data_IF_483331591242
#
_entry.id   IF_483331591242
#
_cell.length_a   1.000
_cell.length_b   1.000
_cell.length_c   1.000
_cell.angle_alpha   90.00
_cell.angle_beta   90.00
_cell.angle_gamma   90.00
#
_symmetry.space_group_name_H-M   'P 1'
#
loop_
_entity.id
_entity.type
_entity.pdbx_description
1 polymer ?
#
# COMPACT_ATOMS: atom_id res chain seq x y z
N UNK A 1 2.77 -20.84 11.05
CA UNK A 1 2.17 -21.33 10.15
C UNK A 1 3.08 -21.18 9.27
N UNK A 2 3.29 -21.97 8.08
CA UNK A 2 4.32 -21.97 6.95
C UNK A 2 2.95 -20.85 5.70
N UNK A 3 3.83 -19.88 4.93
CA UNK A 3 3.23 -19.15 3.97
C UNK A 3 2.71 -19.89 2.81
N UNK A 4 1.73 -19.91 2.16
CA UNK A 4 1.14 -21.05 1.30
C UNK A 4 2.13 -20.11 -0.12
N UNK A 5 3.04 -20.89 -0.89
CA UNK A 5 3.66 -20.54 -1.83
C UNK A 5 2.41 -19.93 -2.98
N UNK A 6 1.10 -20.56 -3.31
CA UNK A 6 0.44 -20.35 -4.38
C UNK A 6 -0.33 -19.08 -3.92
N UNK A 7 -0.85 -18.45 -2.35
CA UNK A 7 -0.68 -17.31 -2.09
C UNK A 7 0.03 -16.63 -2.42
N UNK A 8 1.42 -16.58 -2.38
CA UNK A 8 2.16 -15.63 -2.60
C UNK A 8 2.09 -15.11 -4.12
N UNK A 9 2.18 -15.98 -5.17
CA UNK A 9 2.16 -15.91 -6.06
C UNK A 9 0.90 -15.44 -6.81
N UNK A 10 -0.38 -15.57 -6.34
CA UNK A 10 -1.65 -15.13 -6.61
C UNK A 10 -1.69 -13.39 -6.48
N UNK A 11 -0.99 -13.39 -4.89
CA UNK A 11 -0.76 -12.07 -4.63
C UNK A 11 0.00 -11.13 -5.59
N UNK A 12 1.38 -12.20 -5.96
CA UNK A 12 2.41 -10.99 -6.85
C UNK A 12 1.52 -10.92 -8.19
N UNK A 13 0.84 -11.70 -8.66
CA UNK A 13 -0.05 -11.61 -9.57
C UNK A 13 -0.63 -10.59 -9.78
N UNK A 14 -1.91 -10.44 -8.74
CA UNK A 14 -2.57 -9.18 -8.31
C UNK A 14 -2.00 -7.56 -8.56
N UNK A 15 -0.96 -7.65 -7.62
CA UNK A 15 0.27 -6.89 -7.52
C UNK A 15 0.63 -6.17 -8.94
N UNK A 16 1.04 -7.22 -9.71
CA UNK A 16 2.22 -6.69 -10.85
C UNK A 16 1.14 -6.22 -11.63
N UNK A 17 0.06 -7.18 -12.07
CA UNK A 17 -1.54 -6.57 -12.67
C UNK A 17 -1.83 -4.85 -12.47
N UNK A 18 -1.61 -4.69 -11.04
CA UNK A 18 -2.56 -3.40 -10.72
C UNK A 18 -0.72 -2.23 -10.80
N UNK A 19 -0.05 -2.47 -10.69
CA UNK A 19 1.19 -2.06 -11.09
C UNK A 19 1.17 -1.65 -12.42
N UNK A 20 0.92 -2.29 -13.19
CA UNK A 20 0.95 -2.27 -14.70
C UNK A 20 -0.15 -1.71 -15.64
N UNK A 21 -1.71 -1.75 -14.91
CA UNK A 21 -2.43 -0.89 -15.48
C UNK A 21 -2.43 0.25 -15.03
N UNK A 22 -2.03 0.42 -14.07
CA UNK A 22 -1.94 1.85 -13.14
C UNK A 22 -0.69 2.61 -13.97
N UNK A 23 0.06 2.04 -14.44
CA UNK A 23 1.55 2.85 -14.68
C UNK A 23 1.87 3.21 -13.44
N UNK A 24 2.32 2.71 -12.23
CA UNK A 24 3.23 2.99 -10.93
C UNK A 24 4.48 3.40 -11.37
N UNK A 25 4.88 2.41 -12.36
CA UNK A 25 6.59 2.82 -12.39
C UNK A 25 6.76 3.67 -13.84
N UNK A 26 5.72 4.34 -14.15
CA UNK A 26 5.89 5.50 -15.29
C UNK A 26 5.49 6.49 -14.73
N UNK A 27 6.84 7.02 -15.23
CA UNK A 27 7.03 8.50 -14.72
C UNK A 27 5.63 9.61 -15.11
N UNK A 28 5.15 9.35 -16.02
CA UNK A 28 4.15 10.57 -16.97
C UNK A 28 3.19 10.35 -16.00
N UNK A 29 2.69 8.90 -15.38
CA UNK A 29 1.42 8.49 -14.61
C UNK A 29 1.09 9.53 -13.21
N UNK A 30 -0.17 10.40 -12.99
CA UNK A 30 -0.11 11.04 -12.32
C UNK A 30 -0.39 10.60 -10.67
N UNK A 31 0.31 12.00 -9.91
CA UNK A 31 0.61 11.19 -8.74
C UNK A 31 -0.84 10.38 -8.01
N UNK A 32 -2.31 11.58 -8.08
CA UNK A 32 -3.23 10.44 -7.65
C UNK A 32 -3.52 9.26 -8.05
N UNK A 33 -3.09 8.87 -9.51
CA UNK A 33 -3.09 7.53 -9.66
C UNK A 33 -2.26 6.78 -9.10
N UNK A 34 -1.25 6.87 -9.01
CA UNK A 34 -0.18 6.37 -8.29
C UNK A 34 -0.65 5.91 -6.68
N UNK A 35 -0.82 6.98 -6.32
CA UNK A 35 -1.92 6.80 -4.88
C UNK A 35 -2.44 5.81 -4.74
N UNK A 36 -3.93 6.13 -5.44
CA UNK A 36 -4.92 5.50 -5.88
C UNK A 36 -4.09 3.47 -6.32
N UNK A 37 -3.35 3.31 -6.82
CA UNK A 37 -2.73 2.38 -6.93
C UNK A 37 -1.99 1.57 -5.89
N UNK A 38 -1.50 2.46 -5.28
CA UNK A 38 -1.08 1.90 -3.56
C UNK A 38 -2.03 1.44 -2.99
N UNK A 39 -2.86 2.25 -3.22
CA UNK A 39 -4.10 1.58 -1.92
C UNK A 39 -4.79 0.43 -2.54
N UNK A 40 -4.67 -0.11 -3.92
CA UNK A 40 -5.55 -1.20 -4.46
C UNK A 40 -4.43 -2.27 -3.75
N UNK A 41 -2.98 -1.66 -4.06
CA UNK A 41 -2.11 -2.81 -3.98
C UNK A 41 -2.47 -3.81 -2.40
N UNK A 42 -2.37 -2.48 -1.16
CA UNK A 42 -2.93 -2.36 0.11
C UNK A 42 -4.36 -3.43 0.53
N UNK A 43 -5.39 -3.08 -0.64
CA UNK A 43 -6.05 -3.27 -0.53
C UNK A 43 -6.55 -5.18 -0.89
N UNK A 44 -5.66 -5.53 -1.72
CA UNK A 44 -5.43 -7.00 -1.94
C UNK A 44 -4.83 -7.75 -1.00
N UNK A 45 -3.61 -6.79 -0.49
CA UNK A 45 -2.77 -7.19 0.56
C UNK A 45 -3.01 -7.56 2.03
N UNK A 46 -4.21 -6.77 2.29
CA UNK A 46 -4.76 -6.56 3.76
C UNK A 46 -5.00 -7.98 4.30
N UNK A 47 -6.34 -8.68 3.35
CA UNK A 47 -6.77 -9.77 3.69
C UNK A 47 -6.01 -10.97 4.27
N UNK A 48 -5.06 -10.94 3.76
CA UNK A 48 -4.13 -12.02 3.83
C UNK A 48 -2.80 -11.45 4.81
N UNK A 49 -2.68 -10.31 5.73
CA UNK A 49 -1.98 -9.51 6.52
C UNK A 49 -2.74 -9.48 7.90
N UNK A 50 -2.21 -9.65 8.92
CA UNK A 50 -3.06 -9.52 10.67
C UNK A 50 -2.66 -8.78 11.23
N UNK A 51 -2.18 -7.60 10.86
CA UNK A 51 -1.68 -6.58 11.59
C UNK A 51 -0.56 -6.33 12.59
N UNK A 52 -0.34 -7.85 13.03
CA UNK A 52 1.08 -8.60 13.65
C UNK A 52 2.00 -8.31 12.81
N UNK A 53 3.03 -7.26 13.30
CA UNK A 53 4.31 -6.53 12.80
C UNK A 53 5.07 -8.20 12.23
N UNK A 54 5.26 -8.93 13.82
CA UNK A 54 6.22 -10.26 13.55
C UNK A 54 5.61 -11.50 12.72
N UNK A 55 4.12 -11.89 12.67
CA UNK A 55 3.32 -12.36 12.01
C UNK A 55 3.03 -12.02 10.45
N UNK A 56 3.33 -10.79 10.45
CA UNK A 56 3.03 -10.24 8.44
C UNK A 56 4.72 -10.46 7.90
N UNK A 57 5.39 -10.61 8.58
CA UNK A 57 7.15 -10.06 7.93
C UNK A 57 7.37 -11.27 6.84
N UNK A 58 7.01 -12.86 7.33
CA UNK A 58 7.57 -13.50 6.15
C UNK A 58 6.40 -13.15 5.08
N UNK A 59 5.62 -12.74 5.02
CA UNK A 59 4.55 -12.69 3.78
C UNK A 59 5.46 -11.60 3.38
N UNK A 60 5.65 -10.28 3.72
CA UNK A 60 5.88 -9.22 3.12
C UNK A 60 7.23 -9.04 2.79
N UNK A 61 8.39 -9.90 3.24
CA UNK A 61 9.83 -10.50 2.89
C UNK A 61 9.47 -11.09 1.60
N UNK A 62 8.72 -11.89 1.44
CA UNK A 62 9.10 -12.91 0.44
C UNK A 62 8.47 -11.77 -0.56
N UNK A 63 7.54 -11.03 -0.55
CA UNK A 63 6.91 -10.47 -1.73
C UNK A 63 6.99 -9.19 -2.27
N UNK A 64 8.02 -8.42 -1.28
CA UNK A 64 9.32 -7.97 -1.07
C UNK A 64 10.29 -8.34 -2.37
N UNK A 65 11.00 -9.07 -1.63
CA UNK A 65 11.37 -9.90 -2.73
C UNK A 65 11.24 -10.06 -3.76
N UNK A 66 10.19 -10.54 -4.36
CA UNK A 66 9.70 -10.48 -5.85
C UNK A 66 9.66 -9.80 -6.54
N UNK A 67 8.92 -8.64 -5.93
CA UNK A 67 8.41 -7.62 -6.65
C UNK A 67 9.28 -6.22 -6.90
N UNK A 68 11.10 -6.38 -5.91
CA UNK A 68 11.75 -6.21 -6.31
C UNK A 68 12.54 -6.51 -7.38
N UNK A 69 12.79 -7.70 -7.22
CA UNK A 69 13.26 -8.23 -8.45
C UNK A 69 13.21 -8.09 -9.51
N UNK A 70 11.62 -7.77 -10.28
CA UNK A 70 10.98 -7.70 -11.13
C UNK A 70 10.87 -5.54 -11.33
N UNK A 71 10.58 -5.17 -10.55
CA UNK A 71 10.84 -3.10 -10.38
C UNK A 71 11.77 -2.86 -9.97
N UNK A 72 12.64 -3.79 -9.60
CA UNK A 72 14.05 -2.57 -8.61
C UNK A 72 14.12 -2.46 -7.51
N UNK A 73 13.27 -1.48 -7.27
CA UNK A 73 12.69 -0.58 -5.77
C UNK A 73 11.42 -0.29 -5.82
N UNK A 74 11.28 0.00 -4.89
CA UNK A 74 9.34 1.36 -4.17
C UNK A 74 8.74 -0.29 -3.63
N UNK A 75 9.58 -1.19 -3.73
CA UNK A 75 8.56 -2.23 -2.78
C UNK A 75 9.03 -3.09 -1.36
N UNK A 76 10.00 -2.24 -0.80
CA UNK A 76 10.86 -2.83 -0.05
C UNK A 76 9.54 -2.98 1.30
N UNK A 77 9.84 -3.63 2.22
CA UNK A 77 8.87 -4.01 3.58
C UNK A 77 8.51 -3.29 3.99
N UNK A 78 9.18 -1.81 3.86
CA UNK A 78 9.03 -0.38 4.85
C UNK A 78 7.45 0.50 3.91
N UNK A 79 7.63 -0.03 2.40
CA UNK A 79 7.03 0.58 1.67
C UNK A 79 5.59 -0.37 1.85
N UNK A 80 5.60 -1.52 1.36
CA UNK A 80 4.32 -2.60 1.82
C UNK A 80 3.82 -1.78 3.16
N UNK A 81 4.44 -2.05 4.04
CA UNK A 81 3.94 -1.51 5.57
C UNK A 81 3.26 -0.13 5.63
N UNK A 82 3.30 0.67 5.00
CA UNK A 82 3.00 1.97 4.46
C UNK A 82 1.71 1.89 3.56
N UNK A 83 1.73 1.17 2.53
CA UNK A 83 0.79 1.20 2.25
C UNK A 83 -0.62 0.70 2.60
N UNK A 84 -0.26 -0.49 3.72
CA UNK A 84 -0.78 -1.36 4.78
C UNK A 84 -1.73 0.06 5.57
N UNK A 85 -0.86 0.66 5.80
CA UNK A 85 -1.18 2.18 6.87
C UNK A 85 -2.22 2.72 6.37
N UNK A 86 -1.77 3.31 5.47
CA UNK A 86 -2.87 3.88 4.69
C UNK A 86 -4.09 3.53 4.12
N UNK A 87 -4.19 2.42 3.95
CA UNK A 87 -5.35 1.88 3.74
C UNK A 87 -6.49 1.38 4.88
N UNK A 88 -5.69 1.13 5.96
CA UNK A 88 -6.29 0.90 7.33
C UNK A 88 -6.88 1.96 7.46
N UNK A 89 -6.39 3.17 7.60
CA UNK A 89 -6.50 4.58 8.14
C UNK A 89 -7.62 5.00 7.22
N UNK A 90 -7.81 4.30 5.78
CA UNK A 90 -8.59 5.07 4.86
C UNK A 90 -9.33 4.08 3.89
N UNK A 91 -9.92 3.36 4.93
CA UNK A 91 -10.62 1.89 4.41
C UNK A 91 -11.65 2.16 3.27
N UNK A 92 -11.54 3.60 2.54
CA UNK A 92 -12.54 3.96 1.44
C UNK A 92 -11.69 4.19 0.64
N UNK A 93 -12.05 3.89 -0.69
CA UNK A 93 -11.14 4.75 -2.08
C UNK A 93 -11.75 6.17 -1.48
N UNK A 94 -12.86 6.85 -1.40
CA UNK A 94 -13.19 7.89 -1.30
C UNK A 94 -12.60 8.97 -0.47
N UNK A 95 -11.81 8.61 0.63
CA UNK A 95 -10.69 9.18 1.19
C UNK A 95 -9.69 9.80 0.82
N UNK A 96 -9.50 9.22 -0.72
CA UNK A 96 -8.12 9.76 -1.18
C UNK A 96 -8.17 11.01 -1.93
N UNK A 97 -9.58 10.83 -2.21
CA UNK A 97 -10.01 12.07 -3.31
C UNK A 97 -9.59 13.69 -2.62
N UNK A 98 -8.86 13.65 -1.47
CA UNK A 98 -8.46 15.19 -1.30
C UNK A 98 -7.22 15.73 -1.99
N UNK A 99 -7.12 15.58 -2.60
CA UNK A 99 -5.80 15.49 -3.22
C UNK A 99 -4.45 16.05 -2.60
N UNK A 100 -4.25 15.17 -1.82
CA UNK A 100 -3.13 14.84 -1.01
C UNK A 100 -2.11 14.26 -1.83
N UNK A 101 -0.78 14.27 -1.28
CA UNK A 101 0.96 13.85 -1.55
C UNK A 101 0.57 12.09 -0.67
N UNK A 102 1.49 11.60 -1.37
CA UNK A 102 1.59 10.34 -0.67
C UNK A 102 2.17 10.61 0.36
N UNK A 103 3.05 11.55 1.00
CA UNK A 103 4.12 11.77 2.12
C UNK A 103 2.46 12.17 3.09
N UNK A 104 1.76 13.32 2.44
CA UNK A 104 0.34 13.62 3.80
C UNK A 104 -0.23 12.46 3.71
N UNK A 105 -0.97 11.69 3.04
CA UNK A 105 -1.64 10.09 3.47
C UNK A 105 -0.76 9.59 4.78
N UNK A 106 0.30 9.29 4.28
CA UNK A 106 0.98 8.81 5.26
C UNK A 106 1.27 9.21 6.83
N UNK A 107 1.81 10.44 6.99
CA UNK A 107 1.42 11.47 7.91
C UNK A 107 0.29 11.17 8.67
N UNK A 108 -0.83 11.16 7.74
CA UNK A 108 -2.49 11.35 8.60
C UNK A 108 -2.52 9.67 8.71
N UNK A 109 -2.28 8.58 8.31
CA UNK A 109 -2.01 7.26 8.89
C UNK A 109 -1.65 7.07 9.94
N UNK A 110 -0.93 8.01 10.41
CA UNK A 110 0.43 7.38 11.45
C UNK A 110 -0.38 8.27 12.39
N UNK A 111 -1.44 9.29 12.23
CA UNK A 111 -1.71 10.15 13.67
C UNK A 111 -2.86 9.18 14.24
N UNK A 112 -2.97 8.97 15.51
CA UNK A 112 -4.17 7.78 16.13
C UNK A 112 -5.27 8.97 16.59
N UNK A 113 -4.78 10.16 16.67
CA UNK A 113 -6.38 10.67 16.88
C UNK A 113 -7.31 11.23 15.49
N UNK A 114 -8.12 10.33 15.53
CA UNK A 114 -9.31 10.52 14.38
C UNK A 114 -9.43 12.19 14.39
N UNK A 115 -9.68 12.54 15.22
CA UNK A 115 -10.41 14.29 15.13
C UNK A 115 -9.27 15.20 14.47
N UNK A 116 -8.20 14.86 14.94
CA UNK A 116 -6.91 15.34 14.60
C UNK A 116 -6.50 14.98 13.17
N UNK A 117 -6.70 14.13 12.63
CA UNK A 117 -6.78 13.44 11.65
C UNK A 117 -7.31 14.69 10.60
N UNK A 118 -9.05 14.25 11.04
CA UNK A 118 -9.37 14.95 10.32
C UNK A 118 -9.85 16.46 9.98
N UNK A 119 -8.89 17.03 11.01
CA UNK A 119 -8.71 18.36 11.12
C UNK A 119 -7.31 18.89 9.97
N UNK A 120 -6.57 17.88 9.93
CA UNK A 120 -5.41 17.95 8.91
C UNK A 120 -5.53 17.76 7.74
N UNK A 121 -6.49 16.69 7.31
CA UNK A 121 -7.35 17.19 6.20
C UNK A 121 -7.82 17.79 5.44
N UNK A 122 -8.73 18.82 6.62
CA UNK A 122 -9.11 19.68 5.81
C UNK A 122 -7.98 21.39 5.76
N UNK A 123 -7.28 21.55 6.67
CA UNK A 123 -5.57 22.36 6.82
C UNK A 123 -4.81 22.23 5.03
N UNK A 124 -5.07 20.47 4.68
CA UNK A 124 -3.95 20.03 3.34
C UNK A 124 -4.82 20.21 2.45
#
# INVERSE_FOLDING_TARGET
MSIDSNEIQQLFSSIVSLVESHGLQDKQTPAARKIECRWMIASVLAPKTSGDRKADAPLLEELSGQLNSRYGRGFGVPCLRDMLEVYRAFPNKEGLGSGLSWAHYLALAKEPNHEKRLLLMRKA
#
